data_IF_041697191247
#
_entry.id   IF_041697191247
#
_cell.length_a   1.000
_cell.length_b   1.000
_cell.length_c   1.000
_cell.angle_alpha   90.00
_cell.angle_beta   90.00
_cell.angle_gamma   90.00
#
_symmetry.space_group_name_H-M   'P 1'
#
loop_
_entity.id
_entity.type
_entity.pdbx_description
1 polymer ?
#
# COMPACT_ATOMS: atom_id res chain seq x y z
N UNK A 1 -4.66 11.95 8.35
CA UNK A 1 -5.54 12.99 7.70
C UNK A 1 -7.18 12.85 8.92
N UNK A 2 -7.54 14.18 8.66
CA UNK A 2 -9.33 14.44 9.76
C UNK A 2 -9.98 13.67 9.22
N UNK A 3 -10.63 13.29 10.37
CA UNK A 3 -11.93 12.44 10.28
C UNK A 3 -13.00 12.43 9.37
N UNK A 4 -12.80 13.94 9.06
CA UNK A 4 -13.89 13.96 8.35
C UNK A 4 -13.86 13.94 6.35
N UNK A 5 -12.31 13.68 6.23
CA UNK A 5 -11.79 13.57 4.81
C UNK A 5 -11.62 12.00 4.85
N UNK A 6 -12.57 10.68 5.69
CA UNK A 6 -12.15 9.46 5.34
C UNK A 6 -13.13 9.03 4.44
N UNK A 7 -13.39 7.74 4.18
CA UNK A 7 -14.66 7.44 2.92
C UNK A 7 -14.57 8.16 1.72
N UNK A 8 -13.95 9.19 1.49
CA UNK A 8 -13.76 9.84 0.12
C UNK A 8 -12.86 9.06 -0.99
N UNK A 9 -11.72 8.04 -0.75
CA UNK A 9 -11.16 7.57 -1.57
C UNK A 9 -9.71 8.20 -1.68
N UNK A 10 -9.88 9.58 -1.39
CA UNK A 10 -8.78 10.56 -0.72
C UNK A 10 -6.96 9.65 -0.62
N UNK A 11 -7.35 8.72 -0.16
CA UNK A 11 -6.12 7.47 0.40
C UNK A 11 -5.46 6.48 -0.58
N UNK A 12 -5.96 6.34 -1.64
CA UNK A 12 -5.83 5.66 -2.97
C UNK A 12 -5.50 6.58 -4.01
N UNK A 13 -5.80 7.94 -3.91
CA UNK A 13 -5.74 9.27 -4.73
C UNK A 13 -3.94 9.20 -4.37
N UNK A 14 -3.76 9.38 -2.66
CA UNK A 14 -2.61 10.01 -2.39
C UNK A 14 -1.65 8.94 -2.71
N UNK A 15 -1.99 7.48 -2.80
CA UNK A 15 -0.82 6.54 -2.88
C UNK A 15 -0.46 6.52 -4.32
N UNK A 16 -1.37 6.64 -5.07
CA UNK A 16 -1.50 6.33 -6.93
C UNK A 16 -0.42 7.99 -7.38
N UNK A 17 -0.78 9.22 -6.59
CA UNK A 17 0.27 10.47 -6.13
C UNK A 17 1.27 9.99 -5.80
N UNK A 18 1.43 9.15 -4.98
CA UNK A 18 2.99 8.96 -4.79
C UNK A 18 3.71 7.74 -5.65
N UNK A 19 2.97 7.09 -6.29
CA UNK A 19 3.52 6.50 -7.52
C UNK A 19 3.92 7.05 -8.46
N UNK A 20 3.37 8.16 -8.88
CA UNK A 20 3.19 9.02 -9.79
C UNK A 20 4.32 9.80 -9.81
N UNK A 21 4.56 10.67 -8.75
CA UNK A 21 6.13 11.27 -8.23
C UNK A 21 7.59 10.15 -8.21
N UNK A 22 7.19 8.74 -7.73
CA UNK A 22 7.94 7.94 -7.83
C UNK A 22 8.58 8.03 -9.11
N UNK A 23 7.73 7.41 -10.08
CA UNK A 23 7.55 6.70 -11.32
C UNK A 23 8.73 7.92 -11.95
N UNK A 24 8.36 9.43 -11.91
CA UNK A 24 8.93 10.29 -12.51
C UNK A 24 10.12 11.14 -11.94
N UNK A 25 10.83 10.49 -10.49
CA UNK A 25 12.20 9.98 -10.36
C UNK A 25 12.65 9.46 -10.84
N UNK A 26 12.48 8.67 -12.11
CA UNK A 26 13.51 7.41 -12.52
C UNK A 26 12.90 6.25 -11.73
N UNK A 27 11.85 5.95 -10.41
CA UNK A 27 11.53 4.59 -9.73
C UNK A 27 11.35 3.75 -11.19
N UNK A 28 11.92 2.29 -10.85
CA UNK A 28 11.30 1.39 -12.06
C UNK A 28 9.99 0.69 -11.13
N UNK A 29 10.16 0.47 -10.09
CA UNK A 29 9.33 -0.46 -8.95
C UNK A 29 8.84 0.14 -7.51
N UNK A 30 7.76 0.17 -7.29
CA UNK A 30 7.35 0.96 -5.45
C UNK A 30 6.98 -0.25 -5.39
N UNK A 31 7.42 -0.63 -3.93
CA UNK A 31 6.78 -1.39 -2.51
C UNK A 31 6.27 -0.89 -2.02
N UNK A 32 4.58 -1.76 -1.30
CA UNK A 32 4.51 -1.04 0.03
C UNK A 32 4.20 -2.11 0.94
N UNK A 33 4.48 -2.10 2.03
CA UNK A 33 4.38 -3.09 3.43
C UNK A 33 2.82 -2.76 4.14
N UNK A 34 1.87 -3.45 3.35
CA UNK A 34 0.45 -2.95 4.31
C UNK A 34 0.42 -3.89 5.36
N UNK A 35 -0.62 -3.88 5.86
CA UNK A 35 -1.70 -4.90 6.91
C UNK A 35 -2.12 -5.73 6.01
N UNK A 36 -1.90 -7.22 5.89
CA UNK A 36 -2.73 -8.59 5.22
C UNK A 36 -3.96 -8.46 6.14
N UNK A 37 -4.98 -9.13 4.94
CA UNK A 37 -6.74 -9.35 4.66
C UNK A 37 -7.38 -8.31 5.34
N UNK A 38 -8.55 -8.24 5.27
CA UNK A 38 -9.61 -7.24 5.26
C UNK A 38 -10.31 -7.16 6.33
N UNK A 39 -10.33 -7.82 7.12
CA UNK A 39 -10.80 -7.21 8.58
C UNK A 39 -10.21 -5.78 9.00
N UNK A 40 -10.88 -5.56 9.44
CA UNK A 40 -10.85 -4.37 10.41
C UNK A 40 -9.81 -4.54 11.20
N UNK A 41 -8.67 -3.57 10.62
CA UNK A 41 -7.47 -3.65 11.48
C UNK A 41 -7.68 -3.05 12.79
N UNK A 42 -7.02 -3.40 13.97
CA UNK A 42 -7.04 -2.30 14.97
C UNK A 42 -6.63 -1.33 14.87
N UNK A 43 -7.80 0.12 15.35
CA UNK A 43 -7.24 1.62 14.48
C UNK A 43 -6.03 1.75 15.00
N UNK A 44 -5.02 1.30 16.15
CA UNK A 44 -3.32 1.36 16.11
C UNK A 44 -2.63 1.41 15.12
N UNK A 45 -2.59 0.20 14.40
CA UNK A 45 -2.19 -0.37 13.31
C UNK A 45 -2.55 -0.06 11.26
N UNK A 46 -3.61 0.79 11.56
CA UNK A 46 -3.80 1.07 9.96
C UNK A 46 -2.75 2.31 9.47
N UNK A 47 -2.10 2.92 10.14
CA UNK A 47 -1.27 3.95 9.93
C UNK A 47 -0.10 3.34 8.53
N UNK A 48 0.25 2.07 8.86
CA UNK A 48 0.77 1.22 7.20
C UNK A 48 -0.15 1.22 6.13
N UNK A 49 -1.10 1.29 6.14
CA UNK A 49 -2.20 0.72 5.07
C UNK A 49 -2.81 -0.57 5.44
N UNK A 50 -3.81 -0.97 4.39
CA UNK A 50 -4.32 -2.25 4.31
C UNK A 50 -4.36 -2.58 2.76
N UNK A 51 -4.18 -4.09 2.81
CA UNK A 51 -4.14 -4.84 1.48
C UNK A 51 -5.74 -4.51 0.55
N UNK A 52 -6.45 -4.31 0.73
CA UNK A 52 -7.48 -3.74 -0.09
C UNK A 52 -7.33 -2.16 -0.61
N UNK A 53 -6.90 -1.17 0.15
CA UNK A 53 -6.22 0.27 -0.05
C UNK A 53 -5.24 0.23 -1.15
N UNK A 54 -4.15 -0.50 -1.04
CA UNK A 54 -2.73 -0.59 -1.98
C UNK A 54 -3.24 -1.67 -3.56
N UNK A 55 -4.23 -2.37 -2.98
CA UNK A 55 -5.07 -3.19 -4.12
C UNK A 55 -5.91 -2.14 -4.93
N UNK A 56 -6.68 -1.33 -4.22
CA UNK A 56 -6.99 -0.24 -4.98
C UNK A 56 -6.45 0.54 -5.85
N UNK A 57 -5.18 0.69 -5.19
CA UNK A 57 -4.10 1.45 -5.79
C UNK A 57 -3.38 1.09 -7.00
N UNK A 58 -3.74 -0.20 -7.33
CA UNK A 58 -2.92 -0.80 -8.71
C UNK A 58 -1.80 -1.27 -7.78
N UNK A 59 -1.69 -2.14 -6.93
CA UNK A 59 -0.77 -2.61 -6.37
C UNK A 59 -0.78 -4.19 -6.34
N UNK A 60 -0.10 -5.29 -6.62
CA UNK A 60 -0.39 -6.34 -6.61
C UNK A 60 0.73 -7.45 -5.39
N UNK A 61 0.19 -8.11 -5.21
CA UNK A 61 1.36 -9.18 -3.65
C UNK A 61 2.43 -9.76 -4.89
N UNK A 62 3.66 -9.09 -3.97
CA UNK A 62 4.54 -9.61 -4.53
C UNK A 62 5.31 -10.99 -3.74
N UNK A 63 5.45 -10.57 -2.20
CA UNK A 63 5.03 -11.75 -1.12
C UNK A 63 3.82 -12.04 -0.38
N UNK A 64 3.86 -13.15 -0.28
CA UNK A 64 2.66 -13.43 1.15
C UNK A 64 3.00 -13.04 2.78
N UNK A 65 2.76 -12.99 3.75
CA UNK A 65 2.90 -12.99 5.01
C UNK A 65 3.73 -14.42 5.78
N UNK A 66 4.91 -13.85 6.13
CA UNK A 66 5.73 -15.10 6.95
C UNK A 66 4.48 -15.63 7.31
N UNK A 67 4.94 -17.64 7.22
CA UNK A 67 4.30 -18.07 7.70
C UNK A 67 4.44 -18.82 9.19
N UNK A 68 3.67 -18.83 10.24
CA UNK A 68 4.13 -19.48 11.25
C UNK A 68 4.08 -18.27 11.89
N UNK A 69 3.49 -17.03 11.99
CA UNK A 69 3.14 -15.82 12.84
C UNK A 69 2.44 -16.41 14.30
N UNK A 70 2.57 -15.75 15.22
CA UNK A 70 2.04 -16.27 15.90
C UNK A 70 0.14 -15.49 16.04
N UNK A 71 -0.93 -15.98 16.46
CA UNK A 71 -2.06 -15.50 16.41
C UNK A 71 -3.04 -14.44 16.45
N UNK A 72 -1.92 -13.84 17.55
CA UNK A 72 -2.08 -12.40 18.29
C UNK A 72 -1.12 -11.17 17.49
N UNK A 73 -0.26 -11.52 16.47
CA UNK A 73 0.23 -10.77 15.49
C UNK A 73 -0.85 -10.57 14.07
N UNK A 74 -0.49 -9.43 13.75
CA UNK A 74 -1.37 -8.93 12.13
C UNK A 74 0.02 -8.94 11.33
N UNK A 75 0.05 -10.20 10.74
CA UNK A 75 0.76 -10.25 9.76
C UNK A 75 1.20 -8.89 8.39
N UNK A 76 1.98 -8.81 8.13
CA UNK A 76 2.31 -7.78 6.75
C UNK A 76 2.75 -8.15 5.66
N UNK A 77 2.36 -7.61 3.99
CA UNK A 77 2.81 -8.91 3.27
C UNK A 77 3.36 -8.04 2.03
N UNK A 78 4.22 -7.93 1.16
CA UNK A 78 4.93 -7.19 0.61
C UNK A 78 4.41 -7.37 -0.90
N UNK A 79 3.80 -6.17 -0.90
CA UNK A 79 3.34 -5.58 -2.24
C UNK A 79 4.06 -4.52 -3.12
N UNK A 80 3.66 -4.79 -4.57
CA UNK A 80 4.55 -3.92 -5.79
C UNK A 80 3.63 -3.26 -7.05
N UNK A 81 4.02 -2.38 -7.38
CA UNK A 81 3.05 -1.89 -8.58
C UNK A 81 4.81 -1.47 -9.33
N UNK A 82 4.23 -1.58 -10.70
CA UNK A 82 5.80 -1.30 -11.69
C UNK A 82 5.46 -0.24 -12.27
N UNK A 83 6.42 1.00 -12.42
CA UNK A 83 5.82 2.39 -13.04
C UNK A 83 6.54 2.01 -14.06
N UNK A 84 5.91 2.52 -15.18
CA UNK A 84 6.64 3.17 -16.55
C UNK A 84 7.52 4.12 -16.32
N UNK A 85 8.59 3.61 -16.31
CA UNK A 85 10.18 5.10 -15.89
C UNK A 85 10.18 6.01 -16.89
N UNK A 86 9.87 7.16 -16.45
CA UNK A 86 10.01 8.31 -17.53
C UNK A 86 11.46 8.14 -17.88
N UNK A 87 11.48 8.31 -18.70
CA UNK A 87 12.86 8.51 -19.94
C UNK A 87 13.54 9.88 -19.18
N UNK A 88 14.60 9.60 -18.72
CA UNK A 88 15.26 10.98 -18.14
C UNK A 88 15.77 11.66 -19.31
N UNK A 89 15.05 13.14 -18.93
CA UNK A 89 15.51 14.43 -19.82
C UNK A 89 17.16 14.75 -19.61
#
# INVERSE_FOLDING_TARGET
MRRTARGQGLAVALVQAAVRYAAAQGARIVEAYPRAGAARAEDASVYFGTEPLFRRAGFRVARPPLPGLPRNWQPRLAMRIETAAAAKR
#
